data_IF_762234666199
#
_entry.id   IF_762234666199
#
_cell.length_a   1.000
_cell.length_b   1.000
_cell.length_c   1.000
_cell.angle_alpha   90.00
_cell.angle_beta   90.00
_cell.angle_gamma   90.00
#
_symmetry.space_group_name_H-M   'P 1'
#
loop_
_entity.id
_entity.type
_entity.pdbx_description
1 polymer ?
#
# COMPACT_ATOMS: atom_id res chain seq x y z
N UNK A 1 -19.33 11.92 90.03
CA UNK A 1 -19.82 10.96 89.16
C UNK A 1 -20.12 10.97 87.38
N UNK A 2 -21.07 11.59 87.35
CA UNK A 2 -22.03 11.71 86.50
C UNK A 2 -21.39 12.15 85.05
N UNK A 3 -20.54 13.52 85.11
CA UNK A 3 -19.56 14.40 84.52
C UNK A 3 -18.46 13.65 83.31
N UNK A 4 -18.07 12.44 83.60
CA UNK A 4 -17.07 11.42 83.50
C UNK A 4 -17.91 10.54 82.35
N UNK A 5 -19.05 10.35 82.75
CA UNK A 5 -19.61 9.34 82.01
C UNK A 5 -20.37 10.25 80.45
N UNK A 6 -20.21 11.15 80.50
CA UNK A 6 -20.96 12.01 79.46
C UNK A 6 -19.79 12.72 78.72
N UNK A 7 -18.64 13.00 78.73
CA UNK A 7 -17.08 12.70 78.30
C UNK A 7 -17.09 12.00 77.13
N UNK A 8 -17.14 10.50 78.28
CA UNK A 8 -16.59 9.08 77.18
C UNK A 8 -17.71 8.91 75.97
N UNK A 9 -18.70 9.31 76.55
CA UNK A 9 -19.84 9.13 75.28
C UNK A 9 -19.73 9.36 74.11
N UNK A 10 -19.74 10.91 74.69
CA UNK A 10 -19.28 11.92 73.22
C UNK A 10 -17.69 11.69 72.20
N UNK A 11 -17.01 11.08 73.05
CA UNK A 11 -15.33 10.81 72.35
C UNK A 11 -15.74 9.27 71.65
N UNK A 12 -16.86 8.56 72.04
CA UNK A 12 -16.86 7.08 71.12
C UNK A 12 -17.97 7.42 70.28
N UNK A 13 -19.08 8.43 70.07
CA UNK A 13 -19.42 9.08 68.80
C UNK A 13 -18.96 9.72 68.03
N UNK A 14 -17.95 10.21 68.30
CA UNK A 14 -16.84 10.92 67.58
C UNK A 14 -15.93 10.16 67.18
N UNK A 15 -15.68 9.18 67.23
CA UNK A 15 -14.75 7.66 66.94
C UNK A 15 -15.42 7.06 66.08
N UNK A 16 -16.54 6.72 65.99
CA UNK A 16 -17.47 6.06 65.18
C UNK A 16 -17.93 6.82 64.14
N UNK A 17 -18.09 8.12 64.12
CA UNK A 17 -18.61 8.86 63.22
C UNK A 17 -17.28 9.22 62.14
N UNK A 18 -15.95 8.85 62.68
CA UNK A 18 -14.73 9.48 62.22
C UNK A 18 -13.99 8.11 61.12
N UNK A 19 -14.53 7.06 62.16
CA UNK A 19 -14.34 5.67 61.29
C UNK A 19 -15.26 5.60 59.90
N UNK A 20 -16.55 5.96 60.57
CA UNK A 20 -17.38 5.88 59.10
C UNK A 20 -16.97 6.73 57.98
N UNK A 21 -16.49 7.81 58.06
CA UNK A 21 -16.15 8.60 57.03
C UNK A 21 -14.60 7.90 56.75
N UNK A 22 -13.72 7.39 57.33
CA UNK A 22 -12.82 6.95 56.63
C UNK A 22 -13.59 5.77 55.86
N UNK A 23 -13.93 4.73 55.98
CA UNK A 23 -14.56 3.73 55.40
C UNK A 23 -15.16 4.67 54.01
N UNK A 24 -15.74 5.17 53.93
CA UNK A 24 -16.66 5.93 53.16
C UNK A 24 -15.82 6.64 52.05
N UNK A 25 -14.45 7.40 52.60
CA UNK A 25 -13.69 7.97 51.54
C UNK A 25 -12.97 7.01 51.08
N UNK A 26 -12.50 5.67 51.76
CA UNK A 26 -11.52 4.61 51.17
C UNK A 26 -12.08 4.00 50.11
N UNK A 27 -13.73 3.70 49.97
CA UNK A 27 -14.59 3.43 49.37
C UNK A 27 -14.70 4.26 48.09
N UNK A 28 -15.22 5.51 47.84
CA UNK A 28 -14.97 6.55 47.05
C UNK A 28 -13.64 6.26 46.22
N UNK A 29 -12.39 6.04 47.29
CA UNK A 29 -10.60 6.81 46.20
C UNK A 29 -10.71 5.15 45.51
N UNK A 30 -11.32 3.88 46.08
CA UNK A 30 -11.16 2.32 45.24
C UNK A 30 -11.63 2.84 44.29
N UNK A 31 -13.16 3.27 43.89
CA UNK A 31 -14.09 3.63 43.27
C UNK A 31 -13.60 4.54 42.04
N UNK A 32 -12.71 5.79 42.25
CA UNK A 32 -12.25 6.38 41.57
C UNK A 32 -10.86 6.11 40.73
N UNK A 33 -10.13 5.19 41.40
CA UNK A 33 -8.97 4.47 41.46
C UNK A 33 -9.38 3.76 40.32
N UNK A 34 -10.67 2.99 40.24
CA UNK A 34 -11.13 1.72 38.91
C UNK A 34 -11.58 2.48 38.03
N UNK A 35 -12.19 3.19 38.74
CA UNK A 35 -12.68 4.64 37.07
C UNK A 35 -11.28 5.13 36.20
N UNK A 36 -10.43 5.37 36.95
CA UNK A 36 -9.39 5.79 36.68
C UNK A 36 -8.55 5.09 35.50
N UNK A 37 -8.43 3.48 36.34
CA UNK A 37 -7.82 2.43 35.44
C UNK A 37 -8.61 2.01 33.84
N UNK A 38 -9.69 1.80 34.20
CA UNK A 38 -10.81 1.58 33.38
C UNK A 38 -11.43 3.18 32.08
N UNK A 39 -10.76 4.16 31.87
CA UNK A 39 -10.19 5.15 31.31
C UNK A 39 -9.23 4.77 31.00
N UNK A 40 -8.20 4.34 31.40
CA UNK A 40 -6.61 4.76 30.54
C UNK A 40 -6.49 3.35 30.30
N UNK A 41 -7.50 2.76 30.12
CA UNK A 41 -7.23 1.27 29.24
C UNK A 41 -8.09 1.70 28.25
N UNK A 42 -8.95 2.06 28.08
CA UNK A 42 -9.89 2.61 26.99
C UNK A 42 -8.84 3.62 25.75
N UNK A 43 -8.26 4.41 26.58
CA UNK A 43 -7.94 5.63 25.79
C UNK A 43 -6.52 4.75 25.30
N UNK A 44 -5.56 3.94 26.30
CA UNK A 44 -4.34 3.15 25.52
C UNK A 44 -4.98 2.26 24.38
N UNK A 45 -5.88 1.74 24.40
CA UNK A 45 -6.89 1.27 23.38
C UNK A 45 -7.19 1.97 21.92
N UNK A 46 -7.76 2.94 22.39
CA UNK A 46 -8.29 4.25 21.32
C UNK A 46 -6.98 4.55 20.45
N UNK A 47 -5.90 4.90 21.63
CA UNK A 47 -4.17 5.61 20.86
C UNK A 47 -3.84 4.39 20.01
N UNK A 48 -3.71 3.27 20.52
CA UNK A 48 -3.51 1.91 19.16
C UNK A 48 -4.53 1.40 18.02
N UNK A 49 -5.41 1.57 18.62
CA UNK A 49 -6.54 1.55 17.02
C UNK A 49 -6.44 2.83 16.31
N UNK A 50 -6.59 4.08 16.57
CA UNK A 50 -5.96 5.23 15.53
C UNK A 50 -4.68 5.35 14.96
N UNK A 51 -3.37 4.39 15.81
CA UNK A 51 -2.32 4.81 15.01
C UNK A 51 -2.63 3.58 13.82
N UNK A 52 -3.17 2.54 14.16
CA UNK A 52 -3.38 1.54 13.08
C UNK A 52 -4.27 2.23 11.93
N UNK A 53 -5.25 3.25 12.21
CA UNK A 53 -6.26 3.22 11.34
C UNK A 53 -5.36 4.58 10.46
N UNK A 54 -4.44 5.11 10.63
CA UNK A 54 -3.59 5.96 10.83
C UNK A 54 -2.58 5.56 9.31
N UNK A 55 -2.21 4.15 10.03
CA UNK A 55 -1.24 3.17 8.81
C UNK A 55 -1.48 2.69 7.58
N UNK A 56 -3.18 2.25 8.17
CA UNK A 56 -4.39 1.58 7.29
C UNK A 56 -4.24 2.74 5.79
N UNK A 57 -4.84 3.65 6.73
CA UNK A 57 -4.86 4.48 5.35
C UNK A 57 -4.42 5.26 4.49
N UNK A 58 -2.91 5.35 5.11
CA UNK A 58 -1.75 6.10 4.65
C UNK A 58 -1.56 4.75 3.58
N UNK A 59 -1.79 3.88 3.53
CA UNK A 59 -1.22 2.56 2.20
C UNK A 59 -2.58 2.91 1.66
N UNK A 60 -3.92 2.99 2.01
CA UNK A 60 -4.86 3.03 0.89
C UNK A 60 -4.64 4.89 0.03
N UNK A 61 -4.91 5.10 0.39
CA UNK A 61 -4.15 6.42 -0.51
C UNK A 61 -3.24 6.42 -1.51
N UNK A 62 -2.03 5.40 -0.73
CA UNK A 62 -0.74 5.28 -1.94
C UNK A 62 -1.58 4.69 -2.55
N UNK A 63 -2.20 3.11 -2.56
CA UNK A 63 -2.79 2.08 -3.35
C UNK A 63 -3.90 3.03 -4.38
N UNK A 64 -4.78 3.83 -4.36
CA UNK A 64 -5.88 4.68 -4.93
C UNK A 64 -5.00 5.45 -5.49
N UNK A 65 -3.58 6.14 -5.15
CA UNK A 65 -3.06 7.28 -5.94
C UNK A 65 -2.12 6.25 -7.02
N UNK A 66 -1.85 5.24 -6.87
CA UNK A 66 -1.18 4.34 -7.83
C UNK A 66 -2.01 3.48 -8.66
N UNK A 67 -3.29 2.77 -8.83
CA UNK A 67 -4.52 2.61 -9.33
C UNK A 67 -4.57 3.33 -10.37
N UNK A 68 -4.77 5.10 -9.70
CA UNK A 68 -5.10 6.16 -10.42
C UNK A 68 -4.24 6.54 -12.04
N UNK A 69 -2.67 6.58 -11.49
CA UNK A 69 -1.50 6.53 -12.34
C UNK A 69 -1.62 5.22 -13.33
N UNK A 70 -2.02 3.77 -12.59
CA UNK A 70 -2.23 2.77 -13.51
C UNK A 70 -3.29 3.20 -15.09
N UNK A 71 -4.51 3.63 -14.46
CA UNK A 71 -5.45 3.57 -15.51
C UNK A 71 -5.50 4.93 -16.41
N UNK A 72 -4.47 6.00 -16.13
CA UNK A 72 -4.28 6.75 -16.71
C UNK A 72 -3.17 6.41 -18.19
N UNK A 73 -2.06 5.57 -17.44
CA UNK A 73 -1.45 4.96 -18.38
C UNK A 73 -1.53 4.05 -19.46
N UNK A 74 -2.22 2.94 -18.94
CA UNK A 74 -2.79 2.16 -19.76
C UNK A 74 -3.77 2.71 -21.31
N UNK A 75 -4.15 3.76 -20.99
CA UNK A 75 -4.68 4.63 -21.88
C UNK A 75 -3.84 5.00 -22.53
N UNK A 76 -2.32 5.80 -22.26
CA UNK A 76 -1.76 6.21 -22.99
C UNK A 76 -0.43 5.37 -23.82
N UNK A 77 -0.94 3.96 -23.40
CA UNK A 77 0.61 3.08 -23.71
C UNK A 77 0.21 2.76 -25.04
N UNK A 78 -1.04 2.76 -25.46
CA UNK A 78 -1.57 2.88 -27.23
C UNK A 78 -0.76 3.58 -27.87
N UNK A 79 -0.31 4.62 -27.77
CA UNK A 79 0.66 5.76 -28.72
C UNK A 79 1.83 5.11 -28.58
N UNK A 80 2.93 4.64 -27.74
CA UNK A 80 3.91 3.96 -27.52
C UNK A 80 3.88 2.52 -28.42
N UNK A 81 2.75 2.16 -28.70
CA UNK A 81 2.27 0.90 -29.28
C UNK A 81 2.18 1.32 -30.88
N UNK A 82 1.48 2.43 -31.15
CA UNK A 82 1.95 3.01 -32.48
C UNK A 82 2.98 3.70 -33.22
N UNK A 83 3.58 4.08 -32.43
CA UNK A 83 4.99 4.54 -32.42
C UNK A 83 6.00 3.39 -33.44
N UNK A 84 5.64 2.56 -32.11
CA UNK A 84 6.77 0.94 -32.55
C UNK A 84 6.29 0.59 -33.59
N UNK A 85 5.10 0.53 -33.91
CA UNK A 85 4.14 0.04 -35.05
C UNK A 85 4.62 0.70 -36.43
N UNK A 86 4.54 1.99 -36.41
CA UNK A 86 5.17 3.15 -37.39
C UNK A 86 6.67 3.05 -37.94
N UNK A 87 7.63 2.52 -36.39
CA UNK A 87 8.75 2.46 -37.05
C UNK A 87 8.96 1.16 -37.66
N UNK A 88 8.65 0.24 -37.52
CA UNK A 88 8.36 -1.12 -38.45
C UNK A 88 7.67 -0.76 -39.73
N UNK A 89 6.65 0.22 -40.48
CA UNK A 89 6.37 0.03 -41.60
C UNK A 89 7.37 0.13 -42.83
N UNK A 90 8.55 0.61 -42.35
CA UNK A 90 10.17 0.75 -43.00
C UNK A 90 9.95 1.67 -43.84
N UNK A 91 9.08 3.11 -42.99
CA UNK A 91 9.40 4.41 -43.68
C UNK A 91 10.84 4.66 -44.65
N UNK A 92 10.93 5.67 -44.81
CA UNK A 92 11.98 6.53 -45.74
C UNK A 92 13.21 6.96 -44.04
N UNK A 93 14.45 7.39 -44.05
CA UNK A 93 15.45 6.79 -43.04
C UNK A 93 15.02 8.37 -41.93
N UNK A 94 15.13 9.58 -42.58
CA UNK A 94 14.93 10.72 -42.15
C UNK A 94 13.65 10.73 -41.13
N UNK A 95 12.10 10.12 -41.75
CA UNK A 95 11.15 9.71 -40.81
C UNK A 95 11.37 8.59 -39.67
N UNK A 96 12.03 7.38 -39.86
CA UNK A 96 12.54 6.59 -39.21
C UNK A 96 12.95 7.33 -37.88
N UNK A 97 13.95 8.14 -38.22
CA UNK A 97 15.08 8.73 -37.06
C UNK A 97 14.04 9.45 -36.11
N UNK A 98 13.26 10.60 -37.05
CA UNK A 98 12.31 11.48 -36.29
C UNK A 98 11.27 10.39 -34.86
N UNK A 99 10.41 9.52 -35.35
CA UNK A 99 9.96 8.42 -35.10
C UNK A 99 10.67 7.98 -33.78
N UNK A 100 11.46 7.12 -33.96
CA UNK A 100 13.18 6.86 -32.99
C UNK A 100 13.00 7.81 -31.65
N UNK A 101 13.37 8.75 -32.29
CA UNK A 101 13.50 10.34 -31.55
C UNK A 101 12.63 10.35 -30.48
N UNK A 102 10.98 10.25 -31.27
CA UNK A 102 9.49 10.62 -30.75
C UNK A 102 9.61 9.57 -29.69
N UNK A 103 9.75 8.57 -30.23
CA UNK A 103 9.64 7.08 -29.23
C UNK A 103 10.53 6.93 -27.87
N UNK A 104 11.55 7.85 -27.96
CA UNK A 104 12.56 7.59 -26.88
C UNK A 104 12.31 8.36 -25.99
N UNK A 105 11.74 9.80 -26.44
CA UNK A 105 11.25 10.86 -25.45
C UNK A 105 9.87 10.52 -24.81
N UNK A 106 9.21 10.37 -25.49
CA UNK A 106 8.06 8.83 -24.68
C UNK A 106 8.49 8.03 -23.80
N UNK A 107 9.15 6.86 -23.72
CA UNK A 107 10.01 6.25 -22.75
C UNK A 107 10.63 6.93 -21.35
N UNK A 108 11.29 7.89 -22.10
CA UNK A 108 12.14 8.76 -20.82
C UNK A 108 11.22 9.93 -20.30
N UNK A 109 9.84 9.83 -20.65
CA UNK A 109 8.95 10.77 -20.00
C UNK A 109 7.99 9.83 -19.05
N UNK A 110 8.00 7.96 -19.29
CA UNK A 110 7.47 7.23 -18.24
C UNK A 110 8.26 6.65 -17.44
N UNK A 111 9.85 7.23 -17.63
CA UNK A 111 10.98 6.76 -16.89
C UNK A 111 10.54 7.30 -15.36
N UNK A 112 10.72 8.98 -16.07
CA UNK A 112 10.49 10.17 -14.62
C UNK A 112 9.12 9.99 -13.91
N UNK A 113 8.23 8.89 -14.26
CA UNK A 113 7.27 8.81 -13.24
C UNK A 113 7.40 6.98 -12.75
N UNK A 114 9.03 6.81 -12.68
CA UNK A 114 9.23 5.35 -12.30
C UNK A 114 8.17 4.46 -13.20
N UNK A 115 7.87 4.35 -14.26
CA UNK A 115 7.49 3.19 -15.09
C UNK A 115 7.94 2.98 -16.10
N UNK A 116 8.41 1.62 -15.81
CA UNK A 116 9.65 1.06 -16.94
C UNK A 116 9.03 0.20 -17.32
N UNK A 117 9.45 0.10 -18.89
CA UNK A 117 9.51 -0.98 -20.08
C UNK A 117 9.94 -2.85 -20.32
N UNK A 118 8.81 -3.24 -20.35
CA UNK A 118 9.22 -4.85 -20.36
C UNK A 118 8.78 -5.41 -21.65
N UNK A 119 10.37 -5.32 -21.90
CA UNK A 119 10.70 -6.24 -23.37
C UNK A 119 11.46 -7.66 -23.25
N UNK A 120 11.20 -8.61 -23.18
CA UNK A 120 11.80 -9.97 -22.81
C UNK A 120 11.74 -10.96 -23.84
N UNK A 121 12.42 -9.67 -25.01
CA UNK A 121 12.75 -10.13 -26.15
C UNK A 121 14.29 -10.94 -25.86
N UNK A 122 14.17 -12.15 -26.32
CA UNK A 122 15.25 -13.39 -26.41
C UNK A 122 15.56 -14.09 -25.15
N UNK A 123 15.07 -13.53 -24.07
CA UNK A 123 14.69 -13.94 -22.65
C UNK A 123 14.23 -15.49 -22.64
N UNK A 124 14.23 -16.33 -21.05
CA UNK A 124 12.97 -16.82 -20.99
C UNK A 124 11.62 -16.86 -20.59
N UNK A 125 10.61 -17.16 -20.64
CA UNK A 125 9.37 -16.86 -20.70
C UNK A 125 8.66 -16.54 -19.72
N UNK A 126 8.45 -15.23 -18.61
CA UNK A 126 8.20 -15.82 -17.61
C UNK A 126 6.68 -14.94 -17.70
N UNK A 127 5.89 -15.95 -16.54
CA UNK A 127 3.95 -15.71 -16.64
C UNK A 127 3.84 -14.40 -15.87
N UNK A 128 4.68 -13.90 -14.50
CA UNK A 128 4.36 -12.88 -14.23
C UNK A 128 5.15 -11.14 -14.86
N UNK A 129 5.47 -11.30 -15.68
CA UNK A 129 5.78 -10.15 -16.43
C UNK A 129 5.35 -10.07 -18.68
N UNK A 130 5.11 -11.57 -18.60
CA UNK A 130 4.62 -11.80 -20.21
C UNK A 130 3.13 -12.26 -20.50
N UNK A 131 2.50 -12.29 -20.68
CA UNK A 131 1.54 -12.97 -21.51
C UNK A 131 1.59 -13.98 -22.65
N UNK A 132 1.85 -15.24 -23.15
CA UNK A 132 2.46 -15.87 -24.05
C UNK A 132 0.98 -16.00 -25.18
N UNK A 133 0.83 -14.79 -26.19
CA UNK A 133 -0.24 -15.30 -26.82
C UNK A 133 -0.27 -16.18 -28.49
N UNK A 134 0.93 -16.73 -28.50
CA UNK A 134 0.72 -18.18 -29.81
C UNK A 134 2.33 -18.43 -29.47
N UNK A 135 2.64 -19.43 -29.45
CA UNK A 135 3.59 -20.74 -29.43
C UNK A 135 4.24 -20.56 -31.39
N UNK A 136 5.49 -20.65 -31.36
CA UNK A 136 6.25 -20.38 -32.43
C UNK A 136 7.24 -22.06 -32.42
N UNK A 137 7.39 -22.33 -33.88
CA UNK A 137 8.57 -23.71 -33.82
C UNK A 137 9.91 -22.41 -34.28
N UNK A 138 11.02 -23.14 -33.55
CA UNK A 138 12.55 -22.63 -33.89
C UNK A 138 13.44 -23.31 -33.88
N UNK A 139 14.21 -23.38 -35.13
CA UNK A 139 15.45 -24.27 -35.10
C UNK A 139 16.69 -23.66 -34.71
N UNK A 140 16.54 -22.55 -33.57
CA UNK A 140 17.90 -22.02 -33.64
C UNK A 140 17.55 -21.32 -31.76
N UNK A 141 17.02 -21.37 -31.29
CA UNK A 141 16.31 -20.69 -29.77
C UNK A 141 15.77 -21.83 -29.08
N UNK A 142 15.95 -21.91 -27.84
CA UNK A 142 15.78 -22.49 -26.85
C UNK A 142 14.44 -22.55 -26.77
N UNK A 143 13.52 -23.81 -26.07
CA UNK A 143 12.43 -24.08 -25.58
C UNK A 143 11.97 -22.62 -24.62
N UNK A 144 10.79 -22.56 -24.58
CA UNK A 144 10.20 -21.41 -23.11
C UNK A 144 11.30 -20.18 -23.68
N UNK A 145 11.74 -19.76 -25.06
CA UNK A 145 12.52 -18.71 -25.39
C UNK A 145 11.13 -17.40 -25.92
N UNK A 146 11.18 -16.67 -25.77
CA UNK A 146 10.50 -15.57 -26.08
C UNK A 146 10.98 -14.73 -27.33
N UNK A 147 10.74 -15.25 -28.58
CA UNK A 147 11.08 -14.87 -29.86
C UNK A 147 10.57 -13.40 -30.18
N UNK A 148 9.23 -13.37 -29.98
CA UNK A 148 8.74 -12.01 -30.46
C UNK A 148 7.69 -10.87 -29.46
N UNK A 149 7.75 -10.07 -29.39
CA UNK A 149 7.48 -9.38 -28.63
C UNK A 149 6.20 -8.25 -29.72
N UNK A 150 5.00 -8.77 -29.58
CA UNK A 150 3.98 -8.01 -30.11
C UNK A 150 3.12 -6.64 -29.60
N UNK A 151 3.77 -6.60 -28.53
CA UNK A 151 3.60 -5.41 -27.36
C UNK A 151 3.70 -5.49 -26.47
N UNK A 152 4.71 -4.89 -26.16
CA UNK A 152 5.50 -4.32 -24.55
C UNK A 152 4.71 -4.27 -23.80
N UNK A 153 5.08 -4.56 -22.37
CA UNK A 153 4.34 -4.47 -21.50
C UNK A 153 5.43 -3.52 -20.38
N UNK A 154 4.52 -2.68 -19.54
CA UNK A 154 4.87 -1.87 -18.44
C UNK A 154 5.15 -1.94 -16.84
N UNK A 155 5.87 -1.90 -16.08
CA UNK A 155 5.47 -1.47 -14.99
C UNK A 155 5.61 -0.19 -14.00
N UNK A 156 4.98 0.07 -12.90
CA UNK A 156 5.97 1.05 -11.59
C UNK A 156 6.04 0.39 -10.60
N UNK A 157 7.11 0.63 -10.13
CA UNK A 157 7.95 -0.17 -9.47
C UNK A 157 7.83 -1.45 -9.27
N UNK A 158 7.07 -2.23 -8.89
CA UNK A 158 6.97 -3.56 -8.39
C UNK A 158 6.17 -4.10 -9.07
N UNK A 159 4.86 -3.11 -9.64
CA UNK A 159 3.14 -3.49 -9.77
C UNK A 159 2.99 -3.19 -11.34
N UNK A 160 2.80 -4.43 -12.00
CA UNK A 160 2.62 -4.71 -13.39
C UNK A 160 1.31 -3.53 -13.86
N UNK A 161 1.85 -2.54 -14.61
CA UNK A 161 0.22 -2.05 -15.60
C UNK A 161 -0.30 -2.86 -16.74
N UNK A 162 1.04 -3.29 -17.44
CA UNK A 162 0.28 -4.54 -18.62
C UNK A 162 1.65 -5.22 -18.71
N UNK A 163 0.64 -6.32 -18.94
CA UNK A 163 2.06 -7.31 -19.60
C UNK A 163 2.87 -7.26 -20.66
N UNK A 164 3.86 -7.98 -21.44
CA UNK A 164 3.91 -7.81 -22.55
C UNK A 164 3.14 -9.02 -23.26
N UNK A 165 2.95 -8.94 -24.71
CA UNK A 165 2.42 -9.85 -25.36
C UNK A 165 3.03 -10.38 -26.41
N UNK A 166 3.40 -11.68 -25.88
CA UNK A 166 4.55 -12.25 -26.80
C UNK A 166 4.69 -13.77 -27.37
N UNK A 167 5.37 -14.07 -28.76
CA UNK A 167 5.51 -15.48 -29.11
C UNK A 167 6.41 -16.01 -28.10
N UNK A 168 6.22 -17.66 -27.74
CA UNK A 168 6.96 -18.51 -26.89
C UNK A 168 7.30 -19.68 -28.28
N UNK A 169 8.91 -20.28 -27.80
CA UNK A 169 9.78 -21.17 -28.47
C UNK A 169 8.72 -22.04 -27.79
N UNK A 170 8.62 -23.31 -28.90
CA UNK A 170 7.63 -24.64 -28.35
C UNK A 170 8.84 -25.47 -27.84
#
# INVERSE_FOLDING_TARGET
MEENKKTETTEQKKKSSSKQEIERLQKELEDTRRLGDEYKDKWVRSVAEFDNYKKRNARLWQDAFDEGVKNVIVKILPVGDNLDWAISMGLDEKTTEGLIQLRKKFNDTLASMEITEIDPTGEIFDPNIAEAVMQVESETDAPDTVKTVFQKGYKIKDKIIRYAKVSVVK
#
